data_IF_653496340618
#
_entry.id   IF_653496340618
#
_cell.length_a   1.000
_cell.length_b   1.000
_cell.length_c   1.000
_cell.angle_alpha   90.00
_cell.angle_beta   90.00
_cell.angle_gamma   90.00
#
_symmetry.space_group_name_H-M   'P 1'
#
loop_
_entity.id
_entity.type
_entity.pdbx_description
1 polymer ?
#
# COMPACT_ATOMS: atom_id res chain seq x y z
N UNK A 1 19.10 10.19 -11.26
CA UNK A 1 17.70 10.03 -10.44
C UNK A 1 17.38 8.25 -10.60
N UNK A 2 16.88 8.07 -9.58
CA UNK A 2 16.57 6.36 -9.49
C UNK A 2 15.01 6.32 -9.98
N UNK A 3 15.01 5.12 -10.83
CA UNK A 3 13.54 5.11 -11.38
C UNK A 3 12.99 3.90 -10.56
N UNK A 4 12.01 4.47 -9.97
CA UNK A 4 11.41 3.69 -9.18
C UNK A 4 10.50 2.63 -9.79
N UNK A 5 10.70 1.16 -10.02
CA UNK A 5 9.79 0.71 -10.92
C UNK A 5 8.75 -0.20 -9.80
N UNK A 6 7.37 -0.52 -10.70
CA UNK A 6 7.04 -1.25 -9.84
C UNK A 6 6.06 -2.63 -10.56
N UNK A 7 6.22 -3.46 -9.85
CA UNK A 7 5.42 -4.82 -10.33
C UNK A 7 4.00 -4.36 -11.53
N UNK A 8 3.48 -5.63 -12.34
CA UNK A 8 2.63 -5.23 -13.04
C UNK A 8 2.40 -4.07 -14.01
N UNK A 9 3.79 -4.05 -15.02
CA UNK A 9 3.93 -3.30 -15.81
C UNK A 9 3.38 -4.35 -17.32
N UNK A 10 1.86 -4.33 -17.25
CA UNK A 10 1.75 -5.22 -18.49
C UNK A 10 1.80 -4.25 -19.89
N UNK A 11 1.81 -3.19 -19.77
CA UNK A 11 1.66 -2.21 -21.30
C UNK A 11 3.33 -1.95 -21.72
N UNK A 12 4.33 -1.81 -20.79
CA UNK A 12 6.00 -2.33 -21.53
C UNK A 12 6.11 -3.68 -21.40
N UNK A 13 5.63 -4.60 -20.47
CA UNK A 13 6.34 -6.04 -21.17
C UNK A 13 5.17 -6.77 -21.64
N UNK A 14 4.74 -6.74 -22.94
CA UNK A 14 3.72 -7.88 -23.93
C UNK A 14 3.95 -8.85 -24.17
N UNK A 15 3.41 -9.70 -24.08
CA UNK A 15 3.46 -10.98 -24.11
C UNK A 15 4.08 -11.96 -22.57
N UNK A 16 3.93 -11.39 -21.65
CA UNK A 16 4.62 -12.31 -20.36
C UNK A 16 3.78 -13.31 -20.47
N UNK A 17 3.81 -14.39 -20.62
CA UNK A 17 2.85 -15.79 -20.13
C UNK A 17 2.55 -15.61 -17.85
N UNK A 18 3.86 -15.32 -17.86
CA UNK A 18 3.85 -15.37 -16.16
C UNK A 18 4.14 -14.30 -15.28
N UNK A 19 2.97 -13.74 -14.50
CA UNK A 19 3.70 -12.61 -13.79
C UNK A 19 4.22 -12.47 -12.34
N UNK A 20 4.97 -12.42 -12.11
CA UNK A 20 5.60 -12.89 -10.51
C UNK A 20 5.96 -10.87 -9.79
N UNK A 21 5.52 -10.03 -9.93
CA UNK A 21 6.05 -8.86 -10.05
C UNK A 21 4.91 -8.86 -9.09
N UNK A 22 3.79 -9.09 -9.41
CA UNK A 22 2.58 -8.22 -7.90
C UNK A 22 1.71 -9.51 -8.03
N UNK A 23 0.86 -9.01 -6.50
CA UNK A 23 0.58 -10.23 -5.61
C UNK A 23 -1.26 -9.96 -5.94
N UNK A 24 -1.16 -10.86 -7.42
CA UNK A 24 -2.97 -10.38 -7.49
C UNK A 24 -3.48 -11.61 -6.93
N UNK A 25 -5.16 -11.93 -7.23
CA UNK A 25 -5.69 -12.73 -6.40
C UNK A 25 -5.62 -13.74 -7.67
N UNK A 26 -5.24 -14.82 -7.66
CA UNK A 26 -5.92 -15.78 -9.05
C UNK A 26 -7.32 -15.75 -9.42
N UNK A 27 -8.21 -15.74 -8.02
CA UNK A 27 -9.68 -16.18 -8.63
C UNK A 27 -10.28 -14.43 -9.04
N UNK A 28 -9.57 -13.81 -9.06
CA UNK A 28 -10.21 -12.38 -9.20
C UNK A 28 -11.06 -11.78 -8.11
N UNK A 29 -12.07 -10.73 -8.53
CA UNK A 29 -12.61 -10.07 -7.03
C UNK A 29 -14.33 -11.17 -7.02
N UNK A 30 -14.15 -11.30 -5.73
CA UNK A 30 -15.15 -11.88 -5.18
C UNK A 30 -16.34 -11.22 -6.02
N UNK A 31 -17.61 -12.38 -6.22
CA UNK A 31 -18.80 -11.80 -6.65
C UNK A 31 -19.86 -10.75 -6.23
N UNK A 32 -19.42 -11.44 -4.22
CA UNK A 32 -20.36 -10.20 -3.36
C UNK A 32 -19.52 -8.55 -3.57
N UNK A 33 -18.58 -8.50 -4.19
CA UNK A 33 -17.81 -7.32 -4.02
C UNK A 33 -18.11 -6.33 -5.60
N UNK A 34 -18.00 -7.22 -6.60
CA UNK A 34 -18.99 -7.33 -7.86
C UNK A 34 -20.27 -6.76 -7.71
N UNK A 35 -21.16 -7.20 -6.89
CA UNK A 35 -22.36 -7.30 -6.79
C UNK A 35 -22.42 -5.69 -6.18
N UNK A 36 -21.77 -5.34 -4.96
CA UNK A 36 -21.72 -4.33 -4.32
C UNK A 36 -21.64 -2.87 -4.74
N UNK A 37 -20.18 -3.23 -5.70
CA UNK A 37 -20.01 -1.82 -6.54
C UNK A 37 -20.88 -1.76 -7.81
N UNK A 38 -21.43 -2.93 -8.51
CA UNK A 38 -22.78 -2.55 -9.24
C UNK A 38 -24.10 -1.78 -8.59
N UNK A 39 -24.26 -2.31 -7.44
CA UNK A 39 -25.59 -1.60 -6.67
C UNK A 39 -25.42 -0.01 -6.02
N UNK A 40 -24.28 0.17 -5.41
CA UNK A 40 -23.67 1.40 -5.45
C UNK A 40 -23.24 2.47 -6.33
N UNK A 41 -23.86 1.93 -7.90
CA UNK A 41 -22.41 2.56 -9.04
C UNK A 41 -23.17 4.68 -8.82
N UNK A 42 -24.41 4.59 -8.03
CA UNK A 42 -25.10 5.85 -8.45
C UNK A 42 -24.23 6.64 -7.35
N UNK A 43 -23.62 6.27 -6.16
CA UNK A 43 -22.99 7.06 -5.00
C UNK A 43 -21.46 7.57 -5.50
N UNK A 44 -21.25 7.28 -6.22
CA UNK A 44 -19.92 7.39 -7.10
C UNK A 44 -20.25 8.88 -7.64
N UNK A 45 -21.46 9.60 -8.06
CA UNK A 45 -22.00 10.65 -8.09
C UNK A 45 -21.84 12.30 -6.96
N UNK A 46 -21.10 11.38 -6.18
CA UNK A 46 -21.18 12.56 -4.83
C UNK A 46 -19.76 12.40 -4.44
N UNK A 47 -19.59 13.65 -3.62
CA UNK A 47 -18.23 13.27 -2.57
C UNK A 47 -18.03 12.68 -1.99
N UNK A 48 -17.38 11.48 -1.86
CA UNK A 48 -16.96 10.69 -0.91
C UNK A 48 -16.47 11.33 0.41
N UNK A 49 -16.97 10.87 1.47
CA UNK A 49 -16.78 11.36 2.77
C UNK A 49 -15.48 11.16 3.18
N UNK A 50 -14.99 12.33 3.63
CA UNK A 50 -13.17 12.64 3.96
C UNK A 50 -12.86 11.57 4.84
N UNK A 51 -13.79 11.58 5.48
CA UNK A 51 -13.13 10.79 7.03
C UNK A 51 -13.56 9.37 7.40
N UNK A 52 -14.05 8.65 6.00
CA UNK A 52 -14.29 7.40 5.75
C UNK A 52 -15.04 6.84 7.04
N UNK A 53 -16.22 7.36 7.33
CA UNK A 53 -16.59 7.39 8.60
C UNK A 53 -17.48 5.53 8.92
N UNK A 54 -18.02 5.36 7.64
CA UNK A 54 -18.26 4.02 7.75
C UNK A 54 -17.36 2.85 7.45
N UNK A 55 -16.23 2.73 6.81
CA UNK A 55 -15.76 2.04 6.47
C UNK A 55 -14.55 2.12 8.05
N UNK A 56 -14.37 2.67 8.72
CA UNK A 56 -13.31 3.27 10.02
C UNK A 56 -14.06 2.24 10.89
N UNK A 57 -15.68 2.31 11.11
CA UNK A 57 -16.15 2.36 12.21
C UNK A 57 -16.39 0.57 12.10
N UNK A 58 -16.57 0.03 10.46
CA UNK A 58 -16.52 -1.77 10.26
C UNK A 58 -15.13 -2.13 10.65
N UNK A 59 -14.31 -1.79 10.40
CA UNK A 59 -13.08 -1.91 10.63
C UNK A 59 -12.42 -1.50 12.18
N UNK A 60 -12.78 -0.79 12.83
CA UNK A 60 -12.90 -0.81 14.60
C UNK A 60 -13.82 -1.94 15.12
N UNK A 61 -14.71 -2.05 14.78
CA UNK A 61 -15.80 -3.14 15.09
C UNK A 61 -14.67 -4.54 14.82
N UNK A 62 -14.43 -4.97 13.74
CA UNK A 62 -13.91 -6.36 13.17
C UNK A 62 -12.84 -6.55 13.63
N UNK A 63 -11.77 -5.53 14.02
CA UNK A 63 -10.32 -5.48 14.72
C UNK A 63 -10.43 -5.29 16.56
N UNK A 64 -11.99 -5.46 16.84
CA UNK A 64 -11.68 -4.96 18.62
C UNK A 64 -10.62 -3.78 19.08
N UNK A 65 -10.50 -2.34 17.89
CA UNK A 65 -10.04 -1.45 18.45
C UNK A 65 -10.95 0.09 18.26
N UNK A 66 -10.40 0.86 18.78
CA UNK A 66 -11.61 1.91 18.79
C UNK A 66 -11.32 2.67 17.63
N UNK A 67 -12.59 3.46 16.55
CA UNK A 67 -12.78 4.22 15.70
C UNK A 67 -11.17 5.62 15.45
N UNK A 68 -10.64 5.80 16.49
CA UNK A 68 -9.75 6.90 16.67
C UNK A 68 -8.33 5.95 16.33
N UNK A 69 -8.26 4.67 16.52
CA UNK A 69 -6.89 4.03 16.33
C UNK A 69 -6.77 3.57 14.73
N UNK A 70 -7.93 3.83 13.87
CA UNK A 70 -8.38 3.10 12.92
C UNK A 70 -7.63 4.57 11.10
N UNK A 71 -6.81 4.37 10.48
CA UNK A 71 -6.87 5.54 9.55
C UNK A 71 -6.84 4.43 8.32
N UNK A 72 -8.26 5.27 7.69
CA UNK A 72 -8.05 4.96 6.30
C UNK A 72 -6.97 5.37 5.22
N UNK A 73 -6.88 4.66 3.92
CA UNK A 73 -6.20 5.83 3.00
C UNK A 73 -6.54 4.66 1.40
N UNK A 74 -6.03 6.10 0.64
CA UNK A 74 -6.14 5.14 -0.49
C UNK A 74 -5.20 4.31 -1.48
N UNK A 75 -4.65 2.81 -0.66
CA UNK A 75 -4.22 1.92 -0.29
C UNK A 75 -3.05 2.02 0.55
N UNK A 76 -1.87 0.89 0.16
CA UNK A 76 -0.94 0.92 1.13
C UNK A 76 0.45 1.77 0.70
N UNK A 77 -0.14 3.02 -0.72
CA UNK A 77 1.24 3.48 -0.96
C UNK A 77 0.75 4.83 0.12
N UNK A 78 -0.21 5.24 -0.33
CA UNK A 78 -0.73 6.74 0.86
C UNK A 78 -0.28 6.49 2.35
N UNK A 79 -1.00 5.36 2.52
CA UNK A 79 -0.40 5.72 4.18
C UNK A 79 0.52 5.10 4.26
N UNK A 80 1.73 4.81 3.46
CA UNK A 80 3.32 4.90 3.45
C UNK A 80 3.76 6.53 3.91
N UNK A 81 3.02 7.30 2.84
CA UNK A 81 3.72 8.72 2.12
C UNK A 81 2.86 9.51 3.58
N UNK A 82 1.79 9.30 4.25
CA UNK A 82 1.03 9.88 5.71
C UNK A 82 1.94 9.65 7.14
N UNK A 83 2.68 8.19 7.09
CA UNK A 83 3.44 8.33 8.00
C UNK A 83 5.00 9.22 7.77
N UNK A 84 5.29 8.55 7.10
CA UNK A 84 6.73 9.61 6.25
C UNK A 84 6.73 11.13 6.29
N UNK A 85 5.26 11.57 6.40
CA UNK A 85 5.11 12.87 6.21
C UNK A 85 5.46 13.40 7.78
N UNK A 86 4.17 12.47 8.39
CA UNK A 86 4.03 12.77 10.09
C UNK A 86 5.42 12.94 10.77
N UNK A 87 6.30 11.52 10.54
CA UNK A 87 7.44 11.26 11.14
C UNK A 87 8.80 12.03 10.96
N UNK A 88 8.52 12.44 9.55
CA UNK A 88 9.96 13.15 8.60
C UNK A 88 11.20 12.72 9.04
N UNK A 89 11.28 10.82 9.37
CA UNK A 89 12.54 10.80 9.72
C UNK A 89 13.69 11.05 8.80
N UNK A 90 15.05 11.21 9.72
CA UNK A 90 15.98 11.82 8.61
C UNK A 90 16.66 10.31 8.36
N UNK A 91 16.65 9.53 9.12
CA UNK A 91 17.30 8.11 8.63
C UNK A 91 15.98 6.90 9.10
N UNK A 92 15.93 5.89 8.11
CA UNK A 92 14.92 4.77 7.95
C UNK A 92 15.61 3.80 7.64
N UNK A 93 15.36 2.33 8.45
CA UNK A 93 15.96 1.14 7.77
C UNK A 93 14.90 0.37 7.19
N UNK A 94 15.32 -0.03 6.18
CA UNK A 94 14.37 -0.61 5.17
C UNK A 94 14.85 -2.42 4.92
N UNK A 95 13.96 -3.06 5.40
CA UNK A 95 14.11 -4.52 4.80
C UNK A 95 14.46 -4.61 2.98
N UNK A 96 15.41 -5.49 2.68
CA UNK A 96 15.97 -5.52 1.69
C UNK A 96 15.80 -6.81 0.86
N UNK A 97 14.75 -7.38 -0.12
CA UNK A 97 13.82 -6.93 -1.00
C UNK A 97 12.77 -6.50 -0.36
N UNK A 98 12.64 -4.88 -0.54
CA UNK A 98 11.24 -4.36 -0.11
C UNK A 98 10.20 -3.87 -1.23
N UNK A 99 9.10 -3.07 -0.78
CA UNK A 99 8.20 -2.62 -1.65
C UNK A 99 9.25 -1.20 -1.74
N UNK A 100 9.27 -0.70 -2.91
CA UNK A 100 9.71 0.49 -3.42
C UNK A 100 9.47 1.95 -2.84
N UNK A 101 7.85 1.75 -1.97
CA UNK A 101 7.42 2.94 -1.62
C UNK A 101 7.70 3.68 -0.24
N UNK A 102 8.50 2.27 -0.01
CA UNK A 102 9.27 2.69 1.79
C UNK A 102 10.33 4.02 1.38
N UNK A 103 10.93 3.35 0.52
CA UNK A 103 12.28 4.25 -0.21
C UNK A 103 11.86 5.51 -0.60
N UNK A 104 10.65 5.69 -1.16
CA UNK A 104 10.19 6.98 -2.02
C UNK A 104 9.65 7.55 -1.60
N UNK A 105 8.73 7.57 -0.17
CA UNK A 105 8.14 8.02 0.59
C UNK A 105 9.32 8.53 2.04
N UNK A 106 10.28 8.00 1.96
CA UNK A 106 11.02 8.57 3.33
C UNK A 106 12.32 10.14 2.39
N UNK A 107 12.32 9.23 0.86
CA UNK A 107 12.95 10.65 0.67
C UNK A 107 12.24 11.63 -0.47
N UNK A 108 10.78 11.66 -0.18
CA UNK A 108 10.02 12.83 -0.69
C UNK A 108 9.96 13.85 0.94
N UNK A 109 10.32 12.85 2.06
CA UNK A 109 10.08 14.14 2.89
C UNK A 109 11.71 14.31 3.43
N UNK A 110 13.03 13.95 2.46
CA UNK A 110 14.23 14.74 2.86
C UNK A 110 14.91 13.72 3.81
N UNK A 111 14.81 12.33 4.07
CA UNK A 111 15.11 11.30 5.06
C UNK A 111 16.19 10.54 3.86
N UNK A 112 16.87 9.84 4.94
CA UNK A 112 18.17 8.63 3.75
C UNK A 112 16.93 7.27 4.20
N UNK A 113 17.75 6.10 3.62
CA UNK A 113 17.42 5.06 3.56
C UNK A 113 18.74 4.36 3.69
N UNK A 114 18.68 3.09 4.76
CA UNK A 114 19.75 1.99 5.17
C UNK A 114 18.92 1.32 4.80
N UNK A 115 19.28 0.06 3.61
CA UNK A 115 18.53 -1.35 3.04
C UNK A 115 19.55 -2.34 4.35
N UNK A 116 18.47 -3.08 4.89
CA UNK A 116 19.08 -4.31 5.90
C UNK A 116 18.66 -5.45 4.60
N UNK A 117 19.98 -6.02 4.56
CA UNK A 117 20.11 -7.29 3.78
C UNK A 117 19.01 -8.21 4.57
N UNK A 118 18.35 -9.05 4.12
CA UNK A 118 17.29 -9.99 5.09
C UNK A 118 18.69 -11.27 4.55
N UNK A 119 19.07 -11.63 3.78
CA UNK A 119 20.13 -12.88 3.29
C UNK A 119 21.60 -12.41 4.33
N UNK A 120 22.12 -11.51 4.75
CA UNK A 120 22.87 -11.19 5.47
C UNK A 120 22.88 -11.45 7.12
N UNK A 121 21.75 -11.19 7.60
CA UNK A 121 21.45 -11.53 8.95
C UNK A 121 21.59 -12.97 9.58
N UNK A 122 21.61 -14.05 8.39
CA UNK A 122 21.87 -15.43 9.03
C UNK A 122 22.48 -15.50 8.73
N UNK A 123 24.02 -15.06 8.57
CA UNK A 123 25.03 -15.57 8.81
C UNK A 123 25.33 -15.68 10.57
N UNK A 124 25.35 -16.99 10.69
CA UNK A 124 26.59 -17.02 12.04
C UNK A 124 28.31 -16.45 12.13
N UNK A 125 28.52 -15.24 12.32
CA UNK A 125 30.00 -14.71 12.93
C UNK A 125 30.42 -16.21 13.68
#
# INVERSE_FOLDING_TARGET
>A
MRRYEHGGDIYGNAGVALDFSVNLNPLGMPEAAKRALAEHISDYERYPDPRCRALTAELAGRYGVSPEQVLCGNGAADLIFRIAACFRPKQALVPAPAFSEYERAVHAFGGAVQELSLIHISEPT
#
